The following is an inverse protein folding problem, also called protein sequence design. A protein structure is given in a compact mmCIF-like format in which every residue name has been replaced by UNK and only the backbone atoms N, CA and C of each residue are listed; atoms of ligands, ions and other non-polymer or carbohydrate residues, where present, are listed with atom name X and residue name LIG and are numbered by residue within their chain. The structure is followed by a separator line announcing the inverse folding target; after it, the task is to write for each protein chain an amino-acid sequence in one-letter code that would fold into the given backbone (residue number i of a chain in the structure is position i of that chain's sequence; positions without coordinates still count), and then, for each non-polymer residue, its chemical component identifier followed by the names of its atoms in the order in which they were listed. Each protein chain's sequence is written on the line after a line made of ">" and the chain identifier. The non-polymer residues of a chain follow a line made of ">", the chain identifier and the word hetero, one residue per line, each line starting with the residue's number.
data_IF_702148329772
#
_entry.id   IF_702148329772
#
_cell.length_a   1.000
_cell.length_b   1.000
_cell.length_c   1.000
_cell.angle_alpha   90.00
_cell.angle_beta   90.00
_cell.angle_gamma   90.00
#
_symmetry.space_group_name_H-M   'P 1'
#
loop_
_entity.id
_entity.type
_entity.pdbx_description
1 polymer ?
#
# COMPACT_ATOMS: atom_id res chain seq x y z
N UNK A 1 -21.00 -1.38 -3.42
CA UNK A 1 -19.87 -2.62 -3.48
C UNK A 1 -18.74 -2.74 -2.69
N UNK A 2 -19.03 -3.77 -1.99
CA UNK A 2 -18.29 -4.61 -1.07
C UNK A 2 -17.12 -5.00 -2.15
N UNK A 3 -15.69 -5.04 -1.70
CA UNK A 3 -14.82 -5.56 -2.44
C UNK A 3 -14.88 -6.62 -3.26
N UNK A 4 -14.96 -7.25 -4.07
CA UNK A 4 -15.09 -8.47 -4.94
C UNK A 4 -13.81 -9.44 -3.96
N UNK A 5 -14.40 -10.36 -3.59
CA UNK A 5 -12.80 -11.63 -2.73
C UNK A 5 -11.83 -11.52 -3.91
N UNK A 6 -12.22 -11.58 -4.85
CA UNK A 6 -11.36 -11.40 -6.03
C UNK A 6 -9.99 -10.04 -5.82
N UNK A 7 -10.47 -9.28 -5.65
CA UNK A 7 -9.87 -8.02 -5.36
C UNK A 7 -8.83 -7.53 -4.74
N UNK A 8 -9.31 -9.12 -3.07
CA UNK A 8 -8.48 -9.06 -2.53
C UNK A 8 -7.71 -9.42 -2.16
N UNK A 9 -7.75 -10.91 -2.99
CA UNK A 9 -6.95 -11.78 -3.14
C UNK A 9 -5.50 -11.51 -3.82
N UNK A 10 -5.54 -10.44 -4.71
CA UNK A 10 -4.54 -10.07 -5.95
C UNK A 10 -4.12 -9.13 -5.03
N UNK A 11 -4.98 -8.09 -4.21
CA UNK A 11 -4.25 -6.95 -3.50
C UNK A 11 -3.07 -7.57 -2.38
N UNK A 12 -3.33 -8.83 -1.64
CA UNK A 12 -2.32 -9.20 -0.85
C UNK A 12 -1.45 -9.45 -1.78
N UNK A 13 -1.63 -10.52 -2.43
CA UNK A 13 -0.78 -10.94 -3.17
C UNK A 13 0.48 -10.06 -4.09
N UNK A 14 0.04 -8.59 -4.41
CA UNK A 14 0.71 -7.87 -4.81
C UNK A 14 1.27 -6.64 -3.65
N UNK A 15 0.91 -6.56 -2.53
CA UNK A 15 1.38 -6.10 -1.11
C UNK A 15 2.61 -7.28 -0.89
N UNK A 16 2.45 -8.44 -0.99
CA UNK A 16 4.00 -9.27 -0.60
C UNK A 16 4.96 -9.08 -1.42
N UNK A 17 4.71 -8.95 -2.63
CA UNK A 17 5.58 -8.55 -3.60
C UNK A 17 6.12 -7.10 -3.62
N UNK A 18 5.10 -5.69 -2.82
CA UNK A 18 5.70 -4.72 -2.81
C UNK A 18 7.06 -4.13 -1.62
N UNK A 19 6.17 -5.37 -0.89
CA UNK A 19 7.10 -4.98 0.64
C UNK A 19 8.11 -5.63 0.60
N UNK A 20 8.42 -6.88 -0.55
CA UNK A 20 10.04 -7.42 -0.68
C UNK A 20 10.66 -6.75 -1.41
N UNK A 21 10.53 -5.53 -2.00
CA UNK A 21 11.71 -4.42 -2.75
C UNK A 21 12.10 -3.72 -1.52
N UNK A 22 11.53 -4.00 0.27
CA UNK A 22 12.23 -2.58 0.74
C UNK A 22 12.66 -3.56 2.29
N UNK A 23 13.43 -5.13 2.07
CA UNK A 23 14.15 -5.46 2.58
C UNK A 23 14.43 -4.76 4.50
N UNK A 24 15.21 -3.59 4.12
CA UNK A 24 15.83 -3.03 5.14
C UNK A 24 15.00 -1.93 6.18
N UNK A 25 13.68 -2.01 5.59
CA UNK A 25 12.59 -1.32 5.79
C UNK A 25 12.13 -2.04 6.84
N UNK A 26 11.11 -1.51 7.84
CA UNK A 26 10.10 -1.93 8.55
C UNK A 26 8.88 -2.06 8.68
N UNK A 27 8.50 -2.02 7.11
CA UNK A 27 7.11 -2.02 6.50
C UNK A 27 6.61 -3.32 6.54
N UNK A 28 5.36 -2.96 7.02
CA UNK A 28 4.48 -4.06 7.53
C UNK A 28 3.41 -4.37 6.13
N UNK A 29 2.53 -5.79 6.27
CA UNK A 29 1.95 -6.20 5.17
C UNK A 29 0.29 -5.21 5.36
N UNK A 30 0.44 -4.53 6.45
CA UNK A 30 -0.34 -3.51 6.27
C UNK A 30 -0.42 -1.78 5.82
N UNK A 31 0.66 -1.62 5.25
CA UNK A 31 1.34 -0.73 4.81
C UNK A 31 1.69 -0.87 3.56
N UNK A 32 1.98 -2.12 2.70
CA UNK A 32 1.87 -3.11 1.34
C UNK A 32 0.76 -3.01 0.63
N UNK A 33 -0.75 -3.43 1.92
CA UNK A 33 -1.75 -3.59 1.12
C UNK A 33 -2.70 -2.31 0.90
N UNK A 34 -2.12 -1.09 2.29
CA UNK A 34 -2.53 0.56 1.44
C UNK A 34 -2.26 0.96 0.38
N UNK A 35 -0.69 1.13 0.36
CA UNK A 35 -0.17 1.31 -0.50
C UNK A 35 -0.68 0.69 -1.86
N UNK A 36 -1.21 -0.52 -2.03
CA UNK A 36 -1.76 -1.78 -2.90
C UNK A 36 -2.67 -1.10 -3.71
N UNK A 37 -3.87 -0.47 -2.48
CA UNK A 37 -5.27 0.06 -2.79
C UNK A 37 -5.27 1.29 -3.44
N UNK A 38 -4.13 2.14 -2.53
CA UNK A 38 -3.72 3.79 -2.63
C UNK A 38 -3.56 3.43 -4.87
N UNK A 39 -2.86 2.44 -4.92
CA UNK A 39 -2.55 3.02 -6.03
C UNK A 39 -3.25 2.54 -7.14
N UNK A 40 -4.09 1.00 -6.77
CA UNK A 40 -5.55 1.28 -7.61
C UNK A 40 -6.28 2.00 -7.62
N UNK A 41 -6.79 2.95 -6.84
CA UNK A 41 -7.78 3.54 -7.00
C UNK A 41 -7.20 5.03 -7.37
N UNK A 42 -6.07 5.50 -7.69
CA UNK A 42 -5.45 6.53 -7.79
C UNK A 42 -5.31 7.97 -6.44
N UNK A 43 -5.52 7.40 -5.29
CA UNK A 43 -6.15 8.21 -3.88
C UNK A 43 -5.00 8.47 -3.16
N UNK A 44 -4.32 9.24 -2.98
CA UNK A 44 -3.19 9.74 -1.83
C UNK A 44 -3.70 9.03 -0.49
N UNK A 45 -2.68 8.45 0.22
CA UNK A 45 -3.29 7.98 1.55
C UNK A 45 -2.63 9.08 2.45
N UNK A 46 -3.63 9.32 3.23
CA UNK A 46 -3.79 9.94 4.42
C UNK A 46 -3.59 9.24 5.09
N UNK A 47 -1.85 9.97 5.94
CA UNK A 47 -1.10 9.31 7.02
C UNK A 47 -0.03 10.46 7.27
N UNK A 48 0.45 10.30 8.61
CA UNK A 48 1.77 10.20 9.46
C UNK A 48 2.86 9.39 9.15
N UNK A 49 2.46 8.15 9.10
CA UNK A 49 3.91 7.13 8.58
C UNK A 49 4.43 7.41 7.77
N UNK A 50 6.39 7.46 7.65
CA UNK A 50 6.81 7.94 6.53
C UNK A 50 7.54 7.01 5.62
N UNK A 51 6.76 5.48 6.56
CA UNK A 51 6.47 4.20 5.26
C UNK A 51 6.20 4.39 4.09
N UNK A 52 5.14 5.20 3.92
CA UNK A 52 4.39 5.51 2.82
C UNK A 52 5.41 6.34 1.57
N UNK A 53 6.48 7.77 1.97
CA UNK A 53 6.99 8.29 1.43
C UNK A 53 8.23 7.11 0.80
N UNK A 54 9.08 6.39 1.78
CA UNK A 54 10.06 5.67 1.15
C UNK A 54 9.45 4.69 0.36
N UNK A 55 7.96 3.95 0.06
CA UNK A 55 7.31 3.48 -0.77
C UNK A 55 6.87 4.49 -2.27
N UNK A 56 7.26 5.57 -1.66
CA UNK A 56 7.45 6.32 -3.10
C UNK A 56 5.52 6.75 -3.31
N UNK A 57 4.63 6.38 -2.39
CA UNK A 57 3.06 6.38 -2.58
C UNK A 57 2.47 8.16 -2.47
N UNK A 58 1.94 8.25 -3.33
CA UNK A 58 1.32 9.23 -3.20
C UNK A 58 0.90 9.75 -1.75
N UNK A 59 1.24 10.95 -0.82
CA UNK A 59 0.51 11.01 0.11
C UNK A 59 -0.32 12.44 0.60
N UNK A 60 -1.08 12.34 0.93
CA UNK A 60 -1.85 13.60 1.60
C UNK A 60 -1.30 14.44 2.26
N UNK A 61 -0.40 15.89 1.72
CA UNK A 61 -0.34 16.91 2.16
C UNK A 61 -0.66 18.10 2.05
N UNK A 62 -1.35 18.71 3.27
CA UNK A 62 -2.37 20.11 3.65
C UNK A 62 -1.36 21.43 3.16
#
# INVERSE_FOLDING_TARGET
>A
RVLDTRDTVDDYSAAIKLIGNFPDQQVTLFDGITATISNRLSLPVWTYDYHFDVMLISVWRY
#
